data_IF_979113327142
#
_entry.id   IF_979113327142
#
_cell.length_a   1.000
_cell.length_b   1.000
_cell.length_c   1.000
_cell.angle_alpha   90.00
_cell.angle_beta   90.00
_cell.angle_gamma   90.00
#
_symmetry.space_group_name_H-M   'P 1'
#
loop_
_entity.id
_entity.type
_entity.pdbx_description
1 polymer ?
#
# COMPACT_ATOMS: atom_id res chain seq x y z
N UNK A 1 -24.44 -3.14 -12.06
CA UNK A 1 -24.63 -4.33 -11.45
C UNK A 1 -23.65 -4.13 -10.01
N UNK A 2 -24.15 -4.42 -9.21
CA UNK A 2 -23.58 -4.64 -7.53
C UNK A 2 -22.70 -5.54 -7.16
N UNK A 3 -21.87 -5.65 -7.29
CA UNK A 3 -20.61 -6.35 -6.26
C UNK A 3 -20.47 -6.43 -4.71
N UNK A 4 -21.10 -7.59 -4.19
CA UNK A 4 -20.83 -7.97 -3.11
C UNK A 4 -19.55 -8.28 -2.36
N UNK A 5 -19.01 -9.57 -3.25
CA UNK A 5 -17.50 -10.27 -2.86
C UNK A 5 -16.90 -9.89 -4.57
N UNK A 6 -15.60 -9.00 -4.09
CA UNK A 6 -14.54 -9.30 -5.48
C UNK A 6 -14.19 -10.72 -6.05
N UNK A 7 -14.04 -11.29 -4.81
CA UNK A 7 -13.52 -12.67 -5.05
C UNK A 7 -14.50 -13.68 -5.72
N UNK A 8 -15.81 -13.87 -5.51
CA UNK A 8 -17.09 -14.29 -5.79
C UNK A 8 -16.88 -13.86 -8.11
N UNK A 9 -16.65 -12.39 -7.69
CA UNK A 9 -17.25 -12.15 -8.79
C UNK A 9 -16.20 -12.17 -9.74
N UNK A 10 -14.90 -12.03 -9.42
CA UNK A 10 -13.88 -12.42 -10.43
C UNK A 10 -13.79 -14.55 -10.77
N UNK A 11 -14.38 -15.09 -10.24
CA UNK A 11 -14.62 -16.14 -10.33
C UNK A 11 -16.07 -16.60 -11.02
N UNK A 12 -17.00 -15.73 -11.12
CA UNK A 12 -18.39 -16.01 -11.65
C UNK A 12 -18.43 -14.76 -13.15
N UNK A 13 -17.35 -14.33 -13.47
CA UNK A 13 -17.67 -12.81 -14.10
C UNK A 13 -18.75 -12.80 -15.45
N UNK A 14 -19.88 -12.07 -15.25
CA UNK A 14 -20.22 -12.54 -16.46
C UNK A 14 -19.79 -11.86 -17.72
N UNK A 15 -19.44 -12.84 -19.08
CA UNK A 15 -19.45 -12.77 -20.36
C UNK A 15 -19.49 -11.59 -20.68
N UNK A 16 -20.74 -10.70 -20.73
CA UNK A 16 -20.86 -9.51 -20.88
C UNK A 16 -20.58 -8.07 -20.35
N UNK A 17 -19.88 -8.58 -19.20
CA UNK A 17 -19.54 -6.94 -18.54
C UNK A 17 -17.85 -7.24 -19.24
N UNK A 18 -17.92 -5.58 -19.81
CA UNK A 18 -17.07 -5.10 -20.40
C UNK A 18 -16.51 -3.67 -19.73
N UNK A 19 -17.50 -3.32 -19.15
CA UNK A 19 -17.24 -1.84 -18.04
C UNK A 19 -17.27 -2.19 -17.04
N UNK A 20 -15.85 -1.66 -15.92
CA UNK A 20 -15.64 -1.53 -14.39
C UNK A 20 -15.16 -0.63 -13.79
N UNK A 21 -16.35 -0.19 -13.23
CA UNK A 21 -16.11 0.84 -12.11
C UNK A 21 -15.66 0.39 -10.61
N UNK A 22 -14.21 0.73 -10.35
CA UNK A 22 -13.84 0.64 -8.99
C UNK A 22 -13.50 1.84 -8.41
N UNK A 23 -14.36 2.05 -7.25
CA UNK A 23 -14.51 3.21 -6.43
C UNK A 23 -14.23 2.78 -4.97
N UNK A 24 -14.06 3.97 -4.03
CA UNK A 24 -14.41 4.48 -2.46
C UNK A 24 -12.55 4.50 -2.13
N UNK A 25 -13.20 5.42 -1.05
CA UNK A 25 -12.26 6.18 -0.22
C UNK A 25 -10.40 5.42 -0.07
N UNK A 26 -10.39 4.33 0.03
CA UNK A 26 -9.35 3.41 0.29
C UNK A 26 -8.50 3.32 -1.28
N UNK A 27 -7.61 4.03 -1.41
CA UNK A 27 -7.34 4.30 -2.48
C UNK A 27 -6.41 3.44 -2.68
N UNK A 28 -5.47 2.59 -1.96
CA UNK A 28 -4.77 1.10 -1.82
C UNK A 28 -5.40 0.27 -2.41
N UNK A 29 -7.09 -0.04 -1.69
CA UNK A 29 -7.41 -1.17 -2.29
C UNK A 29 -8.13 -0.89 -3.67
N UNK A 30 -8.56 0.09 -4.16
CA UNK A 30 -8.80 0.73 -5.52
C UNK A 30 -7.82 0.35 -6.26
N UNK A 31 -6.43 0.53 -5.98
CA UNK A 31 -5.45 0.07 -7.06
C UNK A 31 -5.24 -1.63 -6.92
N UNK A 32 -5.42 -1.78 -5.36
CA UNK A 32 -4.96 -3.52 -5.66
C UNK A 32 -5.83 -3.78 -6.59
N UNK A 33 -7.56 -3.76 -6.45
CA UNK A 33 -8.78 -4.02 -7.13
C UNK A 33 -8.40 -4.29 -8.84
N UNK A 34 -7.96 -2.86 -9.10
CA UNK A 34 -7.59 -2.16 -10.64
C UNK A 34 -6.26 -3.72 -11.29
N UNK A 35 -5.40 -3.87 -10.59
CA UNK A 35 -4.40 -4.33 -10.74
C UNK A 35 -4.77 -6.00 -10.74
N UNK A 36 -5.83 -6.47 -10.10
CA UNK A 36 -5.78 -8.14 -9.77
C UNK A 36 -6.88 -8.72 -11.05
N UNK A 37 -7.56 -6.95 -11.09
CA UNK A 37 -9.08 -7.20 -12.44
C UNK A 37 -7.89 -7.01 -13.58
N UNK A 38 -7.22 -6.51 -14.30
CA UNK A 38 -6.00 -6.45 -15.00
C UNK A 38 -5.35 -7.94 -15.30
N UNK A 39 -4.99 -8.22 -14.10
CA UNK A 39 -4.08 -9.81 -13.91
C UNK A 39 -5.48 -11.25 -14.33
N UNK A 40 -6.22 -10.70 -14.33
CA UNK A 40 -7.23 -11.71 -14.27
C UNK A 40 -7.88 -11.58 -16.08
N UNK A 41 -8.22 -10.63 -16.72
CA UNK A 41 -8.08 -9.75 -17.62
C UNK A 41 -7.19 -10.88 -18.87
N UNK A 42 -6.42 -10.35 -18.70
CA UNK A 42 -4.81 -10.69 -18.82
C UNK A 42 -5.11 -12.64 -19.10
N UNK A 43 -4.94 -13.15 -18.38
CA UNK A 43 -4.94 -14.75 -17.89
C UNK A 43 -6.46 -15.21 -19.25
N UNK A 44 -7.24 -14.35 -18.81
CA UNK A 44 -8.55 -15.19 -19.97
C UNK A 44 -8.12 -14.47 -21.22
N UNK A 45 -7.12 -13.47 -21.79
CA UNK A 45 -7.39 -12.61 -23.14
C UNK A 45 -5.86 -12.91 -23.17
N UNK A 46 -4.89 -13.66 -23.44
CA UNK A 46 -3.38 -13.19 -23.56
C UNK A 46 -2.60 -12.22 -24.67
N UNK A 47 -3.58 -11.95 -25.28
CA UNK A 47 -3.81 -10.76 -26.04
C UNK A 47 -4.03 -9.41 -26.61
N UNK A 48 -4.49 -9.04 -24.49
CA UNK A 48 -4.61 -8.09 -24.07
C UNK A 48 -4.02 -7.05 -23.48
N UNK A 49 -3.93 -5.83 -24.85
CA UNK A 49 -3.26 -5.03 -24.58
C UNK A 49 -3.94 -3.76 -23.52
N UNK A 50 -3.29 -3.05 -22.86
CA UNK A 50 -3.39 -1.96 -21.68
C UNK A 50 -3.57 -0.83 -22.20
N UNK A 51 -4.07 0.19 -22.37
CA UNK A 51 -3.40 1.80 -22.96
C UNK A 51 -4.61 2.42 -21.43
N UNK A 52 -3.10 2.99 -20.93
CA UNK A 52 -3.42 4.01 -19.40
C UNK A 52 -3.76 5.05 -20.17
N UNK A 53 -5.29 6.04 -19.48
CA UNK A 53 -5.37 7.10 -20.37
C UNK A 53 -5.13 8.29 -19.58
N UNK A 54 -4.58 9.33 -20.11
CA UNK A 54 -4.49 10.39 -19.03
C UNK A 54 -5.73 11.32 -19.42
N UNK A 55 -6.42 11.68 -20.13
CA UNK A 55 -7.35 12.46 -20.72
C UNK A 55 -8.82 11.25 -21.24
N UNK A 56 -9.78 11.63 -20.78
CA UNK A 56 -11.11 10.08 -21.30
C UNK A 56 -11.49 10.36 -22.39
N UNK A 57 -10.52 10.11 -23.40
CA UNK A 57 -11.22 10.40 -25.40
C UNK A 57 -11.43 9.06 -25.78
N UNK A 58 -12.82 9.09 -25.77
CA UNK A 58 -13.62 8.02 -26.20
C UNK A 58 -12.56 7.43 -27.87
N UNK A 59 -12.37 6.22 -27.96
CA UNK A 59 -11.56 5.87 -29.71
C UNK A 59 -12.54 6.14 -30.14
N UNK A 60 -12.18 6.52 -31.50
CA UNK A 60 -12.73 6.57 -33.06
C UNK A 60 -12.79 4.87 -33.20
N UNK A 61 -13.64 4.58 -33.55
CA UNK A 61 -14.39 3.10 -33.81
C UNK A 61 -12.60 2.27 -34.28
N UNK A 62 -12.35 1.20 -33.69
CA UNK A 62 -11.45 0.36 -33.85
C UNK A 62 -11.16 -0.03 -35.19
N UNK A 63 -9.56 0.92 -35.20
CA UNK A 63 -9.42 0.58 -36.72
C UNK A 63 -8.71 -0.54 -36.65
N UNK A 64 -9.72 -2.10 -37.86
CA UNK A 64 -8.72 -2.84 -38.01
C UNK A 64 -7.68 -2.88 -38.41
N UNK A 65 -6.40 -3.52 -37.66
CA UNK A 65 -4.99 -3.13 -37.83
C UNK A 65 -4.88 -4.55 -38.75
N UNK A 66 -4.60 -3.66 -40.39
CA UNK A 66 -4.19 -4.45 -41.50
C UNK A 66 -3.56 -6.14 -41.50
N UNK A 67 -2.48 -6.53 -40.56
CA UNK A 67 -1.79 -7.16 -40.16
C UNK A 67 -2.18 -8.10 -38.67
N UNK A 68 -3.24 -7.76 -38.03
CA UNK A 68 -3.72 -8.69 -36.95
C UNK A 68 -4.73 -9.43 -37.42
N UNK A 69 -4.64 -10.84 -37.52
CA UNK A 69 -5.59 -11.96 -38.14
C UNK A 69 -6.92 -11.85 -37.20
N UNK A 70 -6.73 -11.70 -35.85
CA UNK A 70 -8.01 -11.39 -34.96
C UNK A 70 -8.21 -9.95 -34.39
N UNK A 71 -8.81 -9.14 -34.23
CA UNK A 71 -8.93 -7.80 -33.34
C UNK A 71 -8.22 -8.18 -31.72
N UNK A 72 -7.16 -7.32 -31.82
CA UNK A 72 -6.69 -7.34 -29.97
C UNK A 72 -7.86 -6.71 -29.67
N UNK A 73 -8.20 -7.41 -27.91
CA UNK A 73 -8.75 -6.58 -27.01
C UNK A 73 -8.03 -5.45 -26.40
N UNK A 74 -8.51 -4.52 -26.51
CA UNK A 74 -7.88 -3.20 -25.98
C UNK A 74 -8.74 -3.15 -23.97
N UNK A 75 -8.19 -2.96 -23.16
CA UNK A 75 -8.56 -1.91 -22.13
C UNK A 75 -8.14 -0.79 -22.03
N UNK A 76 -8.96 0.06 -22.24
CA UNK A 76 -8.80 1.45 -21.44
C UNK A 76 -8.60 1.49 -20.04
N UNK A 77 -7.95 2.15 -19.59
CA UNK A 77 -7.50 2.40 -18.09
C UNK A 77 -7.64 3.88 -17.82
N UNK A 78 -8.67 4.39 -17.13
CA UNK A 78 -8.58 5.48 -16.43
C UNK A 78 -9.02 5.63 -14.70
N UNK A 79 -7.94 6.42 -14.34
CA UNK A 79 -7.90 6.47 -12.95
C UNK A 79 -8.37 7.94 -12.53
N UNK A 80 -8.65 8.86 -13.40
CA UNK A 80 -9.82 10.32 -12.64
C UNK A 80 -11.00 10.25 -12.83
N UNK A 81 -11.35 8.85 -12.76
CA UNK A 81 -13.34 8.74 -12.69
C UNK A 81 -14.37 10.19 -11.72
N UNK A 82 -14.50 10.52 -12.77
CA UNK A 82 -15.50 12.00 -11.72
C UNK A 82 -16.98 11.83 -12.66
N UNK A 83 -17.89 12.10 -11.64
CA UNK A 83 -19.40 12.46 -12.23
C UNK A 83 -19.63 13.28 -13.57
N UNK A 84 -18.34 14.14 -14.11
CA UNK A 84 -18.27 14.80 -15.21
C UNK A 84 -18.14 13.72 -16.30
N UNK A 85 -17.84 12.76 -16.54
CA UNK A 85 -17.38 11.92 -17.94
C UNK A 85 -18.77 10.98 -17.90
N UNK A 86 -19.82 11.52 -16.91
CA UNK A 86 -21.07 10.40 -17.29
C UNK A 86 -21.38 10.34 -18.36
N UNK A 87 -21.55 11.60 -19.51
CA UNK A 87 -21.91 11.23 -20.65
C UNK A 87 -21.55 10.41 -21.65
N UNK A 88 -20.21 11.03 -21.44
CA UNK A 88 -18.85 10.09 -22.32
C UNK A 88 -19.22 8.90 -21.74
N UNK A 89 -18.57 8.05 -21.07
CA UNK A 89 -19.41 6.91 -20.49
C UNK A 89 -20.22 6.39 -21.00
N UNK A 90 -21.48 6.83 -21.15
CA UNK A 90 -22.77 6.09 -21.36
C UNK A 90 -22.65 6.00 -22.72
N UNK A 91 -22.02 6.91 -23.60
CA UNK A 91 -21.83 6.85 -25.23
C UNK A 91 -20.70 5.82 -25.72
N UNK A 92 -19.59 5.49 -24.80
CA UNK A 92 -18.70 4.72 -24.90
C UNK A 92 -19.21 3.25 -24.66
N UNK A 93 -20.18 2.89 -24.10
CA UNK A 93 -20.65 1.45 -23.66
C UNK A 93 -22.17 1.15 -24.56
N UNK A 94 -22.13 1.84 -25.90
CA UNK A 94 -23.37 1.68 -26.78
C UNK A 94 -22.46 1.17 -27.93
N UNK A 95 -21.04 1.29 -28.17
CA UNK A 95 -20.70 1.44 -28.99
C UNK A 95 -18.81 0.44 -29.64
N UNK A 96 -18.87 -0.16 -28.66
CA UNK A 96 -17.50 -0.97 -28.33
C UNK A 96 -17.30 -1.93 -28.09
N UNK A 97 -16.19 -2.87 -28.29
CA UNK A 97 -15.53 -4.06 -28.36
C UNK A 97 -15.22 -3.64 -27.24
N UNK A 98 -14.12 -3.06 -26.85
CA UNK A 98 -13.08 -2.71 -26.10
C UNK A 98 -13.46 -3.22 -24.55
N UNK A 99 -12.90 -2.99 -23.64
CA UNK A 99 -12.92 -3.45 -22.21
C UNK A 99 -12.55 -1.52 -21.67
N UNK A 100 -13.16 -1.41 -20.28
CA UNK A 100 -12.92 -0.08 -19.81
C UNK A 100 -12.94 -0.34 -18.44
N UNK A 101 -11.74 0.45 -17.82
CA UNK A 101 -11.79 0.15 -16.50
C UNK A 101 -11.16 1.66 -15.62
N UNK A 102 -12.63 2.00 -14.94
CA UNK A 102 -12.53 3.36 -14.74
C UNK A 102 -12.23 2.87 -13.18
N UNK A 103 -11.21 3.68 -12.60
CA UNK A 103 -10.57 3.42 -11.03
C UNK A 103 -10.81 4.99 -10.48
N UNK A 104 -11.42 5.00 -9.27
CA UNK A 104 -11.22 5.92 -8.73
C UNK A 104 -11.71 6.21 -6.87
N UNK A 105 -10.69 6.87 -6.24
CA UNK A 105 -10.62 6.93 -4.99
C UNK A 105 -11.60 7.84 -4.49
N UNK A 106 -11.96 8.85 -5.00
CA UNK A 106 -12.79 10.21 -4.63
C UNK A 106 -14.37 9.67 -5.21
N UNK A 107 -14.74 8.84 -5.90
CA UNK A 107 -16.47 8.22 -5.82
C UNK A 107 -16.89 7.71 -4.75
N UNK A 108 -17.56 7.94 -4.35
CA UNK A 108 -18.56 7.27 -2.67
C UNK A 108 -19.91 6.96 -3.52
N UNK A 109 -20.10 6.22 -2.88
CA UNK A 109 -22.22 5.31 -2.97
C UNK A 109 -22.85 6.46 -3.43
N UNK A 110 -22.59 7.33 -3.10
CA UNK A 110 -23.19 8.88 -3.93
C UNK A 110 -23.14 9.44 -5.09
N UNK A 111 -22.28 8.84 -5.83
CA UNK A 111 -22.01 9.36 -7.53
C UNK A 111 -22.30 9.12 -8.07
N UNK A 112 -22.92 10.35 -8.95
CA UNK A 112 -23.72 10.00 -10.05
C UNK A 112 -23.57 8.77 -11.14
N UNK A 113 -22.11 8.56 -11.15
CA UNK A 113 -21.34 7.28 -11.66
C UNK A 113 -21.84 6.44 -11.19
N UNK A 114 -21.60 6.19 -10.04
CA UNK A 114 -21.42 5.19 -9.09
C UNK A 114 -23.28 4.41 -9.12
N UNK A 115 -24.38 5.60 -9.00
CA UNK A 115 -25.12 5.41 -9.60
C UNK A 115 -26.07 4.58 -10.95
N UNK A 116 -25.04 5.18 -12.06
CA UNK A 116 -25.30 4.93 -13.40
C UNK A 116 -24.67 3.17 -13.54
N UNK A 117 -23.26 3.19 -12.89
CA UNK A 117 -22.72 1.69 -12.55
C UNK A 117 -23.76 0.51 -11.95
N UNK A 118 -24.06 1.04 -11.18
CA UNK A 118 -25.38 -0.09 -10.31
C UNK A 118 -26.25 -0.31 -11.22
N UNK A 119 -27.15 0.47 -11.89
CA UNK A 119 -28.47 0.22 -12.67
C UNK A 119 -27.87 -0.04 -14.29
N UNK A 120 -26.47 -0.33 -14.64
CA UNK A 120 -26.39 -0.37 -16.20
C UNK A 120 -25.93 -1.86 -16.33
N UNK A 121 -26.78 -2.74 -16.74
CA UNK A 121 -26.26 -4.07 -16.70
C UNK A 121 -24.55 -4.65 -17.59
N UNK A 122 -24.73 -3.64 -18.02
CA UNK A 122 -22.68 -4.11 -18.79
C UNK A 122 -22.06 -3.54 -18.21
N UNK A 123 -22.41 -2.76 -16.79
CA UNK A 123 -21.23 -2.43 -16.16
C UNK A 123 -21.04 -2.76 -14.85
N UNK A 124 -19.86 -3.51 -14.37
CA UNK A 124 -19.48 -3.80 -12.68
C UNK A 124 -18.97 -3.04 -11.96
N UNK A 125 -19.45 -2.60 -10.77
CA UNK A 125 -19.16 -1.64 -9.69
C UNK A 125 -18.62 -2.20 -8.79
N UNK A 126 -17.58 -2.04 -8.27
CA UNK A 126 -16.48 -2.67 -7.56
C UNK A 126 -16.33 -1.79 -6.22
N UNK A 127 -16.82 -1.76 -5.09
CA UNK A 127 -16.68 -1.11 -3.93
C UNK A 127 -15.34 -1.22 -3.29
N UNK A 128 -14.34 -0.61 -2.87
CA UNK A 128 -13.41 -0.72 -2.48
C UNK A 128 -13.31 0.44 -1.73
N UNK A 129 -14.26 0.02 -0.04
CA UNK A 129 -14.54 -0.11 1.18
C UNK A 129 -13.47 -0.97 2.27
N UNK A 130 -13.44 -1.88 2.24
CA UNK A 130 -12.96 -2.82 3.36
C UNK A 130 -12.41 -3.86 2.64
N UNK A 131 -10.69 -4.25 2.78
CA UNK A 131 -10.33 -5.19 2.15
C UNK A 131 -10.93 -6.83 2.93
N UNK A 132 -10.86 -7.60 1.71
CA UNK A 132 -11.54 -9.21 2.70
C UNK A 132 -10.27 -10.23 2.45
N UNK A 133 -10.54 -10.70 3.67
CA UNK A 133 -9.57 -12.09 3.63
C UNK A 133 -9.33 -12.78 2.75
N UNK A 134 -10.18 -13.37 2.45
CA UNK A 134 -10.85 -14.40 1.56
C UNK A 134 -9.87 -13.53 -0.04
N UNK A 135 -9.97 -12.24 -0.09
CA UNK A 135 -9.55 -12.01 -1.68
C UNK A 135 -7.80 -11.88 -1.51
N UNK A 136 -7.50 -11.52 -0.65
CA UNK A 136 -5.95 -11.61 -0.80
C UNK A 136 -5.15 -12.57 -0.58
N UNK A 137 -6.04 -13.92 0.36
CA UNK A 137 -5.84 -15.27 0.44
C UNK A 137 -6.01 -16.12 -0.86
N UNK A 138 -6.71 -15.49 -1.93
CA UNK A 138 -7.21 -15.74 -3.07
C UNK A 138 -5.92 -15.54 -4.29
N UNK A 139 -5.32 -14.36 -3.90
CA UNK A 139 -3.95 -13.72 -4.61
C UNK A 139 -3.04 -14.18 -4.61
N UNK A 140 -2.58 -14.66 -3.02
CA UNK A 140 -1.41 -15.07 -2.40
C UNK A 140 -1.36 -16.30 -3.51
N UNK A 141 -2.71 -17.78 -3.25
CA UNK A 141 -2.35 -18.57 -3.64
C UNK A 141 -2.68 -18.87 -5.05
N UNK A 142 -3.21 -17.98 -5.65
CA UNK A 142 -3.35 -18.01 -7.19
C UNK A 142 -1.80 -17.37 -7.78
N UNK A 143 -1.07 -16.28 -6.45
CA UNK A 143 0.44 -16.47 -7.26
C UNK A 143 1.33 -17.80 -7.07
N UNK A 144 1.17 -18.22 -5.64
CA UNK A 144 2.05 -19.51 -5.37
C UNK A 144 1.88 -20.36 -6.55
N UNK A 145 0.59 -20.55 -7.19
CA UNK A 145 0.47 -21.45 -8.23
C UNK A 145 0.56 -20.65 -10.00
N UNK A 146 0.96 -19.88 -9.78
CA UNK A 146 1.35 -19.12 -10.93
C UNK A 146 2.76 -19.40 -11.27
N UNK A 147 3.99 -19.11 -10.39
CA UNK A 147 5.31 -19.20 -9.67
C UNK A 147 5.93 -20.73 -9.65
N UNK A 148 4.60 -21.23 -9.34
CA UNK A 148 5.23 -22.88 -8.89
C UNK A 148 5.60 -22.55 -7.54
N UNK A 149 5.61 -22.05 -6.80
CA UNK A 149 6.29 -21.78 -5.60
C UNK A 149 5.59 -22.52 -4.64
N UNK A 150 5.91 -23.25 -3.37
CA UNK A 150 5.52 -23.54 -1.87
C UNK A 150 5.73 -22.92 -0.74
N UNK A 151 5.30 -22.15 -0.77
CA UNK A 151 4.95 -20.78 0.41
C UNK A 151 4.97 -22.23 1.65
N UNK A 152 5.40 -22.14 2.71
CA UNK A 152 5.42 -22.34 4.37
C UNK A 152 4.16 -21.90 4.68
N UNK A 153 3.30 -22.20 5.46
CA UNK A 153 2.02 -21.51 6.03
C UNK A 153 2.48 -19.95 7.01
N UNK A 154 3.12 -20.32 7.56
CA UNK A 154 4.22 -19.19 7.99
C UNK A 154 4.49 -18.18 7.06
N UNK A 155 4.74 -17.98 6.01
CA UNK A 155 5.28 -17.26 4.88
C UNK A 155 4.14 -16.96 4.45
N UNK A 156 3.12 -17.47 4.04
CA UNK A 156 1.96 -17.09 3.57
C UNK A 156 1.15 -15.93 4.63
N UNK A 157 1.39 -16.44 5.69
CA UNK A 157 0.51 -15.49 7.12
C UNK A 157 1.12 -13.90 7.03
N UNK A 158 2.94 -14.22 7.05
CA UNK A 158 3.61 -13.08 6.64
C UNK A 158 3.04 -11.94 5.88
N UNK A 159 2.75 -13.02 4.44
CA UNK A 159 2.74 -12.51 3.08
C UNK A 159 1.03 -11.29 3.35
N UNK A 160 0.32 -12.09 3.98
CA UNK A 160 -1.21 -11.98 4.38
C UNK A 160 -1.03 -10.77 5.34
N UNK A 161 -0.24 -10.36 6.66
CA UNK A 161 -0.46 -9.48 6.90
C UNK A 161 0.27 -8.18 6.88
N UNK A 162 1.04 -8.20 5.52
CA UNK A 162 1.46 -7.57 4.74
C UNK A 162 1.24 -7.07 3.75
N UNK A 163 0.06 -7.49 3.49
CA UNK A 163 -0.83 -7.29 2.36
C UNK A 163 -2.12 -6.50 2.66
N UNK A 164 -2.36 -7.08 3.50
CA UNK A 164 -3.48 -6.10 4.15
C UNK A 164 -2.91 -4.94 4.58
N UNK A 165 -1.74 -4.61 4.94
CA UNK A 165 -1.66 -3.31 5.78
C UNK A 165 -1.12 -2.36 4.13
N UNK A 166 -0.75 -3.18 3.76
CA UNK A 166 -0.02 -1.98 2.37
C UNK A 166 -0.59 -2.66 0.98
N UNK A 167 -2.21 -2.88 0.33
CA UNK A 167 -2.19 -3.61 -0.87
C UNK A 167 -1.69 -2.84 -2.00
N UNK A 168 -1.20 -1.51 -2.24
CA UNK A 168 -0.71 -0.87 -3.24
C UNK A 168 0.99 -1.94 -3.92
N UNK A 169 1.25 -1.77 -2.89
CA UNK A 169 2.73 -3.06 -2.62
C UNK A 169 2.72 -4.42 -3.36
N UNK A 170 1.44 -5.03 -3.48
CA UNK A 170 0.98 -6.48 -3.75
C UNK A 170 2.01 -7.18 -4.11
N UNK A 171 2.02 -6.43 -5.63
CA UNK A 171 2.82 -6.98 -6.64
C UNK A 171 4.63 -7.01 -6.48
N UNK A 172 4.79 -6.08 -5.81
CA UNK A 172 6.32 -5.68 -5.26
C UNK A 172 6.94 -7.19 -4.57
N UNK A 173 6.22 -6.89 -3.58
CA UNK A 173 6.32 -7.87 -2.52
C UNK A 173 5.92 -8.91 -2.79
N UNK A 174 4.79 -9.54 -3.54
CA UNK A 174 4.96 -11.37 -3.80
C UNK A 174 6.07 -11.43 -4.49
N UNK A 175 6.61 -10.14 -5.37
CA UNK A 175 7.69 -10.75 -6.68
C UNK A 175 9.29 -11.05 -5.94
N UNK A 176 9.56 -9.71 -4.37
CA UNK A 176 10.06 -10.14 -3.75
C UNK A 176 10.73 -11.66 -2.94
N UNK A 177 8.96 -12.15 -2.42
CA UNK A 177 8.79 -12.92 -2.29
C UNK A 177 9.51 -14.53 -2.32
N UNK A 178 8.76 -14.38 -4.30
CA UNK A 178 9.52 -15.45 -5.05
C UNK A 178 11.05 -15.52 -5.28
N UNK A 179 11.50 -14.29 -5.12
CA UNK A 179 12.74 -13.99 -5.45
C UNK A 179 13.70 -14.64 -4.23
N UNK A 180 13.28 -14.90 -3.27
CA UNK A 180 13.75 -14.79 -2.23
C UNK A 180 13.73 -16.34 -1.71
N UNK A 181 12.62 -16.87 -2.15
CA UNK A 181 12.15 -18.21 -1.70
C UNK A 181 12.57 -19.37 -2.71
N UNK A 182 14.06 -19.55 -3.41
CA UNK A 182 14.36 -20.74 -3.83
C UNK A 182 13.00 -21.76 -3.85
N UNK A 183 12.85 -22.41 -4.76
CA UNK A 183 12.05 -23.67 -4.83
C UNK A 183 12.18 -24.47 -3.35
N UNK A 184 13.77 -25.18 -3.55
CA UNK A 184 14.40 -25.91 -2.47
C UNK A 184 14.71 -25.80 -1.06
N UNK A 185 14.03 -24.51 -0.59
CA UNK A 185 14.64 -24.00 0.81
C UNK A 185 14.20 -24.64 1.98
N UNK A 186 14.73 -25.74 2.26
CA UNK A 186 14.19 -26.69 3.72
C UNK A 186 14.52 -25.37 4.80
N UNK A 187 15.15 -24.92 4.90
CA UNK A 187 15.68 -23.32 5.88
C UNK A 187 14.49 -22.55 5.62
N UNK A 188 13.35 -22.08 5.50
CA UNK A 188 12.89 -21.08 6.20
C UNK A 188 13.32 -20.44 7.79
N UNK A 189 12.96 -18.81 7.46
CA UNK A 189 13.39 -18.27 8.44
C UNK A 189 12.38 -17.29 8.59
N UNK A 190 11.60 -16.79 9.66
CA UNK A 190 10.46 -15.99 9.68
C UNK A 190 11.01 -14.88 9.98
N UNK A 191 12.13 -14.56 10.32
CA UNK A 191 13.10 -13.17 10.70
C UNK A 191 13.40 -12.75 9.46
N UNK A 192 13.86 -13.45 8.39
CA UNK A 192 14.90 -13.16 7.49
C UNK A 192 13.67 -13.06 6.31
N UNK A 193 12.32 -13.55 6.31
CA UNK A 193 11.56 -13.45 5.51
C UNK A 193 10.99 -11.99 5.80
N UNK A 194 9.93 -11.46 6.97
CA UNK A 194 9.57 -10.27 7.58
C UNK A 194 10.43 -9.39 7.30
N UNK A 195 11.90 -9.18 7.00
CA UNK A 195 13.13 -8.16 6.66
C UNK A 195 13.00 -7.68 5.47
N UNK A 196 12.21 -8.85 4.92
CA UNK A 196 12.09 -8.50 2.81
C UNK A 196 10.99 -7.29 2.64
N UNK A 197 9.73 -7.48 3.46
CA UNK A 197 8.91 -6.75 3.31
C UNK A 197 9.30 -5.13 4.34
N UNK A 198 9.96 -5.13 4.90
CA UNK A 198 10.49 -3.51 5.68
C UNK A 198 11.64 -3.38 4.92
N UNK A 199 11.59 -1.97 4.40
CA UNK A 199 12.95 -1.38 3.76
C UNK A 199 13.85 -1.33 5.05
N UNK A 200 15.21 -0.89 4.40
CA UNK A 200 16.21 -1.09 5.75
C UNK A 200 16.25 0.20 6.29
N UNK A 201 15.92 1.20 5.27
CA UNK A 201 15.82 2.55 6.07
C UNK A 201 14.55 2.57 6.97
N UNK A 202 13.13 1.47 6.53
CA UNK A 202 11.91 1.99 7.56
C UNK A 202 12.67 0.57 8.64
N UNK A 203 12.95 0.01 8.47
CA UNK A 203 13.64 -1.09 9.54
C UNK A 203 14.80 -0.41 10.41
N UNK A 204 15.77 0.45 10.22
CA UNK A 204 16.54 0.94 10.76
C UNK A 204 15.86 2.02 11.78
N UNK A 205 14.64 2.82 10.95
CA UNK A 205 13.89 3.86 11.83
C UNK A 205 13.09 3.30 12.53
N UNK A 206 12.59 2.15 12.38
CA UNK A 206 11.71 1.41 13.74
C UNK A 206 12.81 0.69 14.64
N UNK A 207 13.88 0.21 14.37
CA UNK A 207 14.93 -0.40 15.17
C UNK A 207 15.22 1.07 16.44
N UNK A 208 15.45 2.14 15.34
CA UNK A 208 16.14 3.49 16.12
C UNK A 208 15.06 4.02 17.21
N UNK A 209 13.78 3.94 16.56
CA UNK A 209 12.71 4.01 17.55
C UNK A 209 12.87 3.24 18.93
N UNK A 210 12.77 2.14 18.64
CA UNK A 210 12.77 0.74 19.59
C UNK A 210 13.65 1.38 20.72
N UNK A 211 15.18 1.48 19.94
CA UNK A 211 16.63 2.16 21.34
C UNK A 211 15.82 3.26 22.08
N UNK A 212 15.18 4.16 21.09
CA UNK A 212 15.24 5.63 21.66
C UNK A 212 14.12 5.39 23.03
N UNK A 213 12.88 4.98 22.81
CA UNK A 213 11.64 4.71 23.30
C UNK A 213 12.39 3.69 24.54
N UNK A 214 13.51 2.85 24.55
CA UNK A 214 13.83 1.55 25.44
C UNK A 214 14.95 2.62 26.38
N UNK A 215 15.39 3.90 25.89
CA UNK A 215 16.83 4.61 26.67
C UNK A 215 17.99 3.64 26.57
N UNK A 216 18.05 2.89 25.40
CA UNK A 216 19.24 2.40 25.05
C UNK A 216 19.84 3.13 23.41
N UNK A 217 21.16 4.03 24.18
CA UNK A 217 21.80 5.59 23.75
C UNK A 217 22.80 4.79 23.23
N UNK A 218 23.48 3.43 23.46
CA UNK A 218 24.51 3.24 22.38
C UNK A 218 24.08 2.77 20.84
N UNK A 219 22.44 1.82 21.16
CA UNK A 219 21.90 1.18 19.68
C UNK A 219 21.30 2.52 19.05
N UNK A 220 20.77 3.74 20.24
CA UNK A 220 19.69 4.69 19.30
C UNK A 220 21.28 5.85 18.72
N UNK A 221 22.49 5.87 19.21
CA UNK A 221 23.11 6.83 18.60
C UNK A 221 23.73 5.58 16.94
N UNK A 222 23.95 4.93 17.38
CA UNK A 222 24.39 3.86 16.16
C UNK A 222 23.46 3.83 15.06
N UNK A 223 21.80 3.69 15.08
CA UNK A 223 21.21 3.68 14.20
C UNK A 223 21.17 5.08 13.58
N UNK A 224 21.05 6.13 14.67
CA UNK A 224 21.17 7.98 14.53
C UNK A 224 22.14 7.62 13.43
N UNK A 225 23.48 7.25 13.52
CA UNK A 225 24.45 7.52 12.67
C UNK A 225 24.37 6.87 11.62
N UNK A 226 23.53 5.80 10.93
CA UNK A 226 23.74 4.69 9.70
C UNK A 226 22.30 5.45 9.32
N UNK A 227 20.89 6.29 9.89
CA UNK A 227 20.48 7.13 9.21
C UNK A 227 20.65 8.24 8.42
N UNK A 228 21.57 9.16 9.21
CA UNK A 228 22.33 10.43 8.46
C UNK A 228 23.25 10.21 7.69
N UNK A 229 23.89 8.75 7.79
CA UNK A 229 25.08 8.19 6.23
C UNK A 229 24.13 7.59 5.20
N UNK A 230 22.97 7.46 5.32
CA UNK A 230 21.98 7.16 4.42
C UNK A 230 21.11 8.38 3.83
N UNK A 231 21.68 9.73 4.34
CA UNK A 231 21.00 10.75 4.18
C UNK A 231 19.76 10.84 4.33
N UNK A 232 19.13 10.59 5.66
CA UNK A 232 17.67 10.91 5.87
C UNK A 232 17.75 12.35 6.54
N UNK A 233 16.53 12.72 6.47
CA UNK A 233 16.31 14.55 6.68
C UNK A 233 16.19 14.12 8.25
N UNK A 234 16.80 15.81 9.15
CA UNK A 234 16.44 15.57 10.64
C UNK A 234 14.76 15.73 10.75
N UNK A 235 14.31 16.52 9.88
CA UNK A 235 12.96 16.76 10.06
C UNK A 235 11.99 15.95 10.22
N UNK A 236 12.61 14.38 9.17
CA UNK A 236 11.87 13.60 9.11
C UNK A 236 11.55 12.47 9.94
N UNK A 237 12.99 12.70 10.95
CA UNK A 237 13.51 11.99 12.30
C UNK A 237 12.51 12.17 13.26
N UNK A 238 12.28 13.83 13.40
CA UNK A 238 11.66 14.15 14.27
C UNK A 238 10.43 14.41 14.69
N UNK A 239 9.86 14.49 12.97
CA UNK A 239 8.35 13.87 13.17
C UNK A 239 7.98 12.35 13.02
N UNK A 240 8.70 11.72 12.73
CA UNK A 240 8.87 10.15 13.22
C UNK A 240 8.57 9.82 14.61
N UNK A 241 10.00 10.41 15.30
CA UNK A 241 9.44 10.34 16.57
C UNK A 241 8.61 11.06 16.90
N UNK A 242 7.91 12.06 17.06
CA UNK A 242 6.55 12.68 17.09
C UNK A 242 5.49 12.35 17.28
N UNK A 243 5.11 11.59 15.86
CA UNK A 243 4.22 10.42 15.65
C UNK A 243 4.23 8.76 16.64
N UNK A 244 5.44 8.90 16.79
CA UNK A 244 5.41 7.77 17.48
C UNK A 244 4.75 7.83 19.38
N UNK A 245 5.51 9.01 19.50
CA UNK A 245 5.11 9.74 21.20
C UNK A 245 3.81 10.02 21.04
N UNK A 246 2.93 10.58 19.94
CA UNK A 246 1.64 10.43 20.23
C UNK A 246 0.62 8.91 20.16
N UNK A 247 1.53 7.75 19.30
CA UNK A 247 0.91 6.77 19.43
C UNK A 247 0.70 6.34 20.96
N UNK A 248 2.27 6.45 21.53
CA UNK A 248 2.26 6.07 22.70
C UNK A 248 1.19 6.51 24.00
N UNK A 249 0.45 7.77 23.61
CA UNK A 249 -0.56 7.88 24.40
C UNK A 249 -1.66 7.33 24.24
N UNK A 250 -1.94 6.51 22.83
CA UNK A 250 -3.39 5.88 22.67
C UNK A 250 -3.12 4.39 23.25
N UNK A 251 -2.31 3.79 24.11
CA UNK A 251 -2.44 2.99 24.91
C UNK A 251 -1.99 1.56 23.61
N UNK A 252 -1.98 0.23 24.01
CA UNK A 252 -1.66 -0.62 22.90
C UNK A 252 -2.73 -0.83 22.19
N UNK A 253 -2.40 -0.34 20.84
CA UNK A 253 -3.24 -0.74 19.60
C UNK A 253 -3.49 -2.16 19.40
N UNK A 254 -4.44 -2.68 18.41
CA UNK A 254 -4.18 -4.49 18.03
C UNK A 254 -2.81 -4.00 16.44
N UNK A 255 -1.51 -3.49 16.93
CA UNK A 255 -0.49 -3.69 16.05
C UNK A 255 0.67 -4.50 16.52
N UNK A 256 0.85 -5.44 15.03
CA UNK A 256 1.62 -6.25 15.39
C UNK A 256 3.07 -5.79 15.90
N UNK A 257 3.24 -4.37 16.15
CA UNK A 257 4.37 -3.60 17.06
C UNK A 257 4.21 -3.07 18.23
N UNK A 258 3.15 -3.61 19.00
CA UNK A 258 3.11 -2.32 19.93
C UNK A 258 3.32 -3.04 21.73
N UNK A 259 3.97 -4.21 21.86
CA UNK A 259 4.34 -4.49 23.31
C UNK A 259 5.41 -3.73 23.71
N UNK A 260 5.27 -2.82 24.53
CA UNK A 260 5.56 -1.81 25.53
C UNK A 260 4.89 -1.51 26.12
N UNK A 261 5.98 -1.03 27.94
CA UNK A 261 5.21 -0.19 28.57
C UNK A 261 5.53 1.09 28.24
N UNK A 262 3.48 1.53 28.37
CA UNK A 262 3.32 3.00 27.86
C UNK A 262 3.91 4.19 28.73
N UNK A 263 4.58 5.13 27.62
CA UNK A 263 5.22 6.66 28.06
C UNK A 263 4.23 7.21 29.14
N UNK A 264 4.51 7.54 30.31
CA UNK A 264 3.68 8.16 31.35
C UNK A 264 2.69 9.97 30.28
N UNK A 265 1.88 10.00 30.57
CA UNK A 265 1.31 11.29 29.94
C UNK A 265 2.26 12.31 29.96
N UNK A 266 2.88 12.87 31.10
CA UNK A 266 4.32 14.09 31.28
C UNK A 266 5.08 13.46 30.65
N UNK A 267 5.85 12.17 30.38
CA UNK A 267 7.09 11.83 29.30
C UNK A 267 6.62 12.14 28.34
N UNK A 268 5.53 11.58 27.68
CA UNK A 268 4.97 12.37 26.17
C UNK A 268 4.68 13.96 26.10
N UNK A 269 4.42 14.46 27.01
CA UNK A 269 4.51 16.05 27.09
C UNK A 269 5.61 16.57 26.90
N UNK A 270 6.26 15.96 27.70
CA UNK A 270 7.75 16.75 27.61
C UNK A 270 8.72 16.72 26.59
N UNK A 271 8.31 15.22 26.25
CA UNK A 271 8.96 14.79 24.98
C UNK A 271 8.54 14.78 23.49
N UNK A 272 7.30 15.33 23.33
CA UNK A 272 6.80 16.17 22.40
C UNK A 272 6.98 18.10 22.29
N UNK A 273 7.38 18.80 23.77
CA UNK A 273 7.66 19.57 23.28
C UNK A 273 8.91 20.02 23.35
N UNK A 274 9.76 18.88 23.64
CA UNK A 274 11.45 19.15 23.21
C UNK A 274 11.64 18.81 21.29
N UNK A 275 11.21 18.08 20.66
CA UNK A 275 10.77 17.33 19.52
C UNK A 275 9.82 18.77 18.64
N UNK A 276 8.98 19.31 19.56
CA UNK A 276 8.68 20.58 18.74
C UNK A 276 9.26 21.40 18.47
N UNK A 277 10.43 21.85 19.62
CA UNK A 277 11.11 22.92 19.69
C UNK A 277 12.35 22.70 18.88
N UNK A 278 13.08 21.64 18.79
CA UNK A 278 13.70 21.13 17.29
C UNK A 278 13.54 21.02 16.49
N UNK A 279 12.17 21.22 15.99
CA UNK A 279 11.56 20.95 14.89
C UNK A 279 11.71 22.29 13.97
N UNK A 280 11.15 23.30 15.29
CA UNK A 280 11.28 24.94 15.07
C UNK A 280 12.73 25.34 14.83
N UNK A 281 13.79 24.55 15.71
CA UNK A 281 15.29 25.42 15.72
C UNK A 281 15.55 24.93 14.22
N UNK A 282 15.11 23.68 13.66
CA UNK A 282 15.93 23.16 12.51
C UNK A 282 15.39 24.13 11.22
N UNK A 283 14.30 24.90 11.35
CA UNK A 283 13.22 25.64 10.47
C UNK A 283 14.02 26.89 10.72
N UNK A 284 14.44 27.67 11.39
CA UNK A 284 14.81 28.94 11.31
C UNK A 284 16.49 29.31 11.67
N UNK A 285 17.03 28.31 11.95
CA UNK A 285 18.30 28.58 12.33
C UNK A 285 18.93 27.57 11.08
N UNK A 286 19.62 28.03 10.18
CA UNK A 286 20.55 27.61 9.30
C UNK A 286 21.96 26.86 9.73
N UNK A 287 22.24 27.76 10.86
CA UNK A 287 23.93 27.38 11.16
C UNK A 287 23.49 26.41 13.10
N UNK A 288 23.29 25.41 12.70
CA UNK A 288 23.08 24.11 13.98
C UNK A 288 24.38 23.45 14.12
N UNK A 289 24.92 23.23 14.45
CA UNK A 289 26.26 21.86 15.21
C UNK A 289 25.92 20.87 14.52
N UNK A 290 26.61 20.00 13.83
CA UNK A 290 26.06 18.93 13.13
C UNK A 290 25.63 17.74 13.96
N UNK A 291 25.95 17.74 15.36
CA UNK A 291 25.31 16.60 16.60
C UNK A 291 24.24 17.18 17.14
N UNK A 292 24.33 18.55 16.85
CA UNK A 292 22.76 19.59 17.60
C UNK A 292 21.67 18.55 18.40
N UNK A 293 20.98 18.18 17.29
CA UNK A 293 20.00 17.46 17.52
C UNK A 293 20.35 16.03 18.48
N UNK A 294 21.23 15.32 17.41
CA UNK A 294 21.42 13.67 18.63
C UNK A 294 22.07 14.56 19.92
N UNK A 295 22.72 15.44 20.65
CA UNK A 295 23.15 16.09 21.53
C UNK A 295 21.67 16.09 22.18
N UNK A 296 20.67 16.84 21.80
CA UNK A 296 19.67 16.97 22.34
C UNK A 296 18.79 15.83 22.99
N UNK A 297 18.28 15.14 22.04
CA UNK A 297 17.25 13.79 21.93
C UNK A 297 18.42 12.94 23.08
N UNK A 298 19.51 12.61 23.27
CA UNK A 298 20.28 11.64 24.42
C UNK A 298 20.12 12.57 25.66
N UNK A 299 19.98 13.80 25.84
CA UNK A 299 19.77 14.49 26.79
C UNK A 299 18.01 14.36 27.30
N UNK A 300 17.16 13.92 26.27
CA UNK A 300 15.84 13.56 27.13
C UNK A 300 15.42 11.64 27.52
N UNK A 301 16.36 11.07 26.54
CA UNK A 301 16.17 9.32 26.66
C UNK A 301 15.64 9.38 27.91
N UNK A 302 14.86 8.29 28.72
CA UNK A 302 14.31 8.18 29.60
C UNK A 302 15.59 7.10 30.49
N UNK A 303 16.01 7.69 31.68
CA UNK A 303 17.14 7.17 32.19
C UNK A 303 16.60 5.69 32.45
N UNK A 304 17.27 5.02 31.50
CA UNK A 304 17.49 3.42 32.33
C UNK A 304 18.78 3.06 32.89
N UNK A 305 18.99 2.77 33.79
CA UNK A 305 20.12 2.67 35.12
C UNK A 305 20.68 3.73 35.69
N UNK A 306 20.35 4.45 36.70
CA UNK A 306 21.02 4.65 37.72
C UNK A 306 22.16 3.82 38.47
N UNK A 307 22.15 2.02 37.74
CA UNK A 307 22.44 1.15 38.24
C UNK A 307 24.29 1.08 37.34
N UNK A 308 24.19 1.65 36.35
CA UNK A 308 26.06 1.45 35.39
C UNK A 308 26.16 2.75 35.05
N UNK A 309 26.62 3.92 36.16
CA UNK A 309 27.06 4.74 36.45
C UNK A 309 27.83 4.94 37.15
#
# INVERSE_FOLDING_TARGET
MKISSFSQFLAKRPPQCKCFLIYGNNENLVYFREKVLLNQLKKTIPSLQVHPLEEFILPEAPSLSLFEAEPSSIVYLYRRASDRLLKEIEKGLTQDQNYYIFASPQLTSKSKLVDFALKHPSVAAIPSYTTEEAEITKVIHDFCQEMSLNFPQEAKKILFENLMTNPITFESQLQKAALFYPEDSSNFSDTDFKSLFVSKEEGDLFKMKDAFFKGDVAAFTQLWNILKKDDFQDIALIRFLQAEAFRSLKGPGNGPYQARPPLTPLQVSTLLSLLLTLETTLKWQADLPDNYLLQKLLQWLPAKSLETR
#
